data_IF_129404497199
#
_entry.id   IF_129404497199
#
_cell.length_a   1.000
_cell.length_b   1.000
_cell.length_c   1.000
_cell.angle_alpha   90.00
_cell.angle_beta   90.00
_cell.angle_gamma   90.00
#
_symmetry.space_group_name_H-M   'P 1'
#
loop_
_entity.id
_entity.type
_entity.pdbx_description
1 polymer ?
#
# COMPACT_ATOMS: atom_id res chain seq x y z
N UNK A 1 17.45 -0.07 16.15
CA UNK A 1 15.86 -0.22 15.60
C UNK A 1 16.20 -0.44 14.22
N UNK A 2 15.45 -1.00 13.38
CA UNK A 2 15.23 -1.84 12.22
C UNK A 2 13.23 -1.11 12.23
N UNK A 3 13.50 -0.84 10.76
CA UNK A 3 11.99 0.06 10.56
C UNK A 3 11.63 -1.13 9.03
N UNK A 4 10.37 -1.36 8.98
CA UNK A 4 10.56 -2.11 7.11
C UNK A 4 9.32 -0.94 6.74
N UNK A 5 9.90 -0.59 5.59
CA UNK A 5 8.67 0.67 4.73
C UNK A 5 8.22 -0.01 3.34
N UNK A 6 7.37 0.56 3.47
CA UNK A 6 6.71 0.06 1.83
C UNK A 6 6.55 0.83 0.95
N UNK A 7 7.32 0.88 -0.36
CA UNK A 7 7.13 2.18 -1.22
C UNK A 7 5.89 1.88 -2.17
N UNK A 8 5.27 3.06 -2.19
CA UNK A 8 3.50 2.90 -2.30
C UNK A 8 3.77 3.52 -3.89
N UNK A 9 2.91 3.20 -4.92
CA UNK A 9 2.44 3.88 -6.27
C UNK A 9 1.30 5.01 -5.99
N UNK A 10 1.26 5.95 -5.65
CA UNK A 10 0.31 6.95 -5.18
C UNK A 10 -0.33 7.07 -6.53
N UNK A 11 -1.65 6.91 -6.25
CA UNK A 11 -2.56 7.52 -7.34
C UNK A 11 -2.78 8.96 -7.21
N UNK A 12 -2.81 9.84 -7.93
CA UNK A 12 -3.46 11.27 -7.56
C UNK A 12 -4.78 11.23 -7.59
N UNK A 13 -5.41 11.86 -6.55
CA UNK A 13 -6.74 12.19 -6.15
C UNK A 13 -7.73 12.96 -7.13
N UNK A 14 -6.59 14.02 -7.44
CA UNK A 14 -7.38 14.63 -8.49
C UNK A 14 -7.53 13.81 -10.01
N UNK A 15 -8.23 13.05 -10.69
CA UNK A 15 -8.52 12.37 -11.68
C UNK A 15 -8.00 11.03 -11.97
N UNK A 16 -7.21 10.60 -10.69
CA UNK A 16 -6.96 9.07 -11.04
C UNK A 16 -7.72 8.41 -9.78
N UNK A 17 -9.05 9.18 -8.93
CA UNK A 17 -9.73 8.55 -8.09
C UNK A 17 -11.07 9.09 -8.86
N UNK A 18 -12.28 8.24 -8.84
CA UNK A 18 -13.85 8.42 -8.89
C UNK A 18 -14.37 7.33 -7.60
N UNK A 19 -15.48 8.19 -7.79
CA UNK A 19 -16.60 7.24 -7.36
C UNK A 19 -17.75 6.90 -8.63
N UNK A 20 -18.01 5.22 -8.95
CA UNK A 20 -19.26 5.10 -9.54
C UNK A 20 -20.77 5.70 -8.85
N UNK A 21 -21.79 5.34 -10.07
CA UNK A 21 -23.03 5.43 -9.78
C UNK A 21 -23.37 4.26 -8.89
N UNK A 22 -23.12 3.58 -8.63
CA UNK A 22 -22.63 2.68 -7.81
C UNK A 22 -22.42 2.54 -6.22
N UNK A 23 -21.50 3.21 -5.85
CA UNK A 23 -21.11 3.52 -4.60
C UNK A 23 -19.73 2.95 -4.53
N UNK A 24 -18.83 2.42 -5.83
CA UNK A 24 -17.72 2.07 -5.72
C UNK A 24 -16.49 2.90 -5.90
N UNK A 25 -15.61 2.81 -4.94
CA UNK A 25 -14.09 3.53 -5.69
C UNK A 25 -13.46 2.86 -6.78
N UNK A 26 -13.31 3.38 -7.58
CA UNK A 26 -12.61 3.62 -8.74
C UNK A 26 -11.27 3.94 -8.73
N UNK A 27 -10.01 3.34 -8.73
CA UNK A 27 -9.00 4.36 -9.18
C UNK A 27 -8.32 3.15 -10.46
N UNK A 28 -6.96 4.67 -10.82
CA UNK A 28 -6.60 4.64 -12.07
C UNK A 28 -5.12 4.51 -12.27
N UNK A 29 -4.50 4.06 -12.04
CA UNK A 29 -3.28 3.68 -12.22
C UNK A 29 -1.91 4.41 -13.42
N UNK A 30 -2.93 4.77 -14.18
CA UNK A 30 -1.85 5.50 -15.09
C UNK A 30 -1.70 7.19 -14.57
N UNK A 31 -2.58 7.53 -13.58
CA UNK A 31 -2.66 8.94 -12.94
C UNK A 31 -2.20 8.55 -11.67
N UNK A 32 -0.22 8.53 -11.64
CA UNK A 32 0.23 8.58 -10.45
C UNK A 32 0.80 9.88 -10.14
N UNK A 33 1.05 10.47 -8.74
CA UNK A 33 1.94 11.30 -8.34
C UNK A 33 3.43 11.46 -8.88
N UNK A 34 3.81 10.26 -7.88
CA UNK A 34 5.59 10.15 -7.86
C UNK A 34 6.04 9.28 -8.65
N UNK A 35 6.07 9.17 -10.22
CA UNK A 35 6.22 8.73 -11.12
C UNK A 35 8.20 8.84 -11.66
N UNK A 36 8.88 10.06 -11.40
CA UNK A 36 10.12 9.81 -11.25
C UNK A 36 11.12 10.29 -9.67
N UNK A 37 10.07 9.40 -8.97
CA UNK A 37 11.50 9.69 -7.29
C UNK A 37 12.11 10.54 -6.87
N UNK A 38 11.18 12.29 -7.25
CA UNK A 38 11.87 13.43 -6.87
C UNK A 38 12.35 13.58 -5.99
N UNK A 39 13.08 14.40 -5.36
CA UNK A 39 13.60 15.04 -4.17
C UNK A 39 12.54 15.36 -3.30
N UNK A 40 12.09 15.15 -2.24
CA UNK A 40 11.06 15.82 -1.57
C UNK A 40 9.75 14.95 -1.53
N UNK A 41 9.55 13.44 -2.45
CA UNK A 41 8.74 12.98 -2.79
C UNK A 41 8.35 11.91 -1.36
N UNK A 42 7.02 11.68 -0.96
CA UNK A 42 7.33 10.70 0.56
C UNK A 42 6.47 9.31 0.03
N UNK A 43 6.98 8.36 -0.93
CA UNK A 43 6.11 7.27 -1.06
C UNK A 43 6.21 6.01 -0.70
N UNK A 44 7.08 6.73 0.89
CA UNK A 44 7.03 5.33 1.89
C UNK A 44 6.24 5.36 3.07
N UNK A 45 5.28 4.15 3.49
CA UNK A 45 4.27 3.68 4.47
C UNK A 45 5.25 2.68 5.68
N UNK A 46 4.71 2.61 6.47
CA UNK A 46 4.55 1.41 7.73
C UNK A 46 3.60 0.67 7.15
N UNK A 47 3.90 -0.75 7.38
CA UNK A 47 2.99 -2.01 7.43
C UNK A 47 1.67 -1.72 8.12
N UNK A 48 1.76 -1.14 9.22
CA UNK A 48 0.81 -0.66 9.74
C UNK A 48 -0.57 0.25 9.29
N UNK A 49 0.10 1.11 7.86
CA UNK A 49 -1.07 2.07 7.68
C UNK A 49 -1.45 1.43 6.36
N UNK A 50 -0.70 0.17 6.05
CA UNK A 50 -1.21 -0.18 4.49
C UNK A 50 -2.69 -1.04 5.26
N UNK A 51 -3.70 -0.85 4.53
CA UNK A 51 -5.14 -1.92 4.32
C UNK A 51 -5.20 -3.32 3.17
N UNK A 52 -4.79 -3.91 3.14
CA UNK A 52 -5.46 -4.75 2.28
C UNK A 52 -6.19 -5.15 1.37
N UNK A 53 -6.25 -4.57 -0.28
CA UNK A 53 -7.28 -4.63 -0.90
C UNK A 53 -7.28 -5.43 -2.51
N UNK A 54 -8.50 -5.86 -2.94
CA UNK A 54 -8.35 -6.49 -4.47
C UNK A 54 -8.24 -5.43 -5.60
N UNK A 55 -7.63 -5.30 -6.52
CA UNK A 55 -8.52 -4.81 -7.81
C UNK A 55 -9.22 -5.14 -9.01
N UNK A 56 -10.27 -5.23 -9.29
CA UNK A 56 -11.02 -5.55 -10.44
C UNK A 56 -11.08 -4.58 -11.69
N UNK A 57 -10.52 -5.00 -12.94
CA UNK A 57 -10.41 -4.15 -13.86
C UNK A 57 -11.96 -3.74 -13.99
N UNK A 58 -12.24 -2.37 -14.12
CA UNK A 58 -13.34 -2.23 -15.22
C UNK A 58 -13.87 -2.49 -16.40
N UNK A 59 -15.05 -3.63 -16.53
CA UNK A 59 -15.41 -3.95 -18.16
C UNK A 59 -15.84 -3.04 -18.99
N UNK A 60 -15.91 -1.43 -18.52
CA UNK A 60 -16.19 -0.31 -19.36
C UNK A 60 -15.05 0.30 -19.45
N UNK A 61 -14.18 0.78 -18.73
CA UNK A 61 -13.40 1.30 -19.64
C UNK A 61 -11.81 0.05 -18.43
N UNK A 62 -10.79 0.28 -19.24
CA UNK A 62 -10.07 -0.98 -18.72
C UNK A 62 -9.05 -0.10 -17.68
N UNK A 63 -8.91 1.48 -18.15
CA UNK A 63 -7.93 1.88 -17.22
C UNK A 63 -8.10 2.10 -15.64
N UNK A 64 -9.92 2.13 -15.34
CA UNK A 64 -10.01 2.03 -14.13
C UNK A 64 -10.32 0.72 -13.49
N UNK A 65 -9.92 0.40 -11.91
CA UNK A 65 -10.22 -0.89 -11.49
C UNK A 65 -10.91 -0.63 -10.40
N UNK A 66 -12.01 -1.05 -9.93
CA UNK A 66 -12.52 -1.33 -8.85
C UNK A 66 -11.91 -1.93 -7.88
N UNK A 67 -12.26 -1.02 -6.34
CA UNK A 67 -11.31 -1.30 -5.44
C UNK A 67 -11.81 -2.02 -4.35
N UNK A 68 -12.05 -3.29 -4.41
CA UNK A 68 -12.48 -4.11 -3.25
C UNK A 68 -11.94 -4.32 -1.88
N UNK A 69 -12.56 -3.66 -1.24
CA UNK A 69 -11.71 -3.97 0.98
C UNK A 69 -11.67 -5.88 0.74
N UNK A 70 -10.98 -5.92 1.28
CA UNK A 70 -10.82 -7.58 1.74
C UNK A 70 -11.23 -7.65 3.22
N UNK A 71 -12.17 -8.84 3.68
CA UNK A 71 -12.44 -9.10 5.26
C UNK A 71 -11.27 -10.07 5.14
N UNK A 72 -10.65 -10.21 6.44
CA UNK A 72 -10.31 -11.66 7.11
C UNK A 72 -11.41 -12.59 7.06
N UNK A 73 -10.99 -14.09 6.44
CA UNK A 73 -11.67 -15.13 6.41
C UNK A 73 -12.16 -15.66 8.08
N UNK A 74 -11.46 -15.22 9.63
CA UNK A 74 -11.70 -15.34 10.57
C UNK A 74 -12.66 -14.53 11.25
N UNK A 75 -13.26 -13.20 10.60
CA UNK A 75 -13.92 -12.52 11.20
C UNK A 75 -15.26 -12.82 10.17
N UNK A 76 -15.69 -13.67 9.67
CA UNK A 76 -17.02 -13.97 9.45
C UNK A 76 -17.24 -14.77 10.74
N UNK A 77 -18.08 -14.25 11.35
CA UNK A 77 -19.03 -14.33 12.33
C UNK A 77 -20.47 -15.30 11.53
N UNK A 78 -20.31 -16.53 11.13
CA UNK A 78 -21.50 -17.03 10.44
C UNK A 78 -22.51 -17.39 11.36
N UNK A 79 -22.67 -16.37 12.31
CA UNK A 79 -24.10 -16.03 12.78
C UNK A 79 -24.38 -14.47 12.89
N UNK A 80 -23.90 -13.79 12.45
CA UNK A 80 -24.57 -12.59 12.28
C UNK A 80 -25.77 -12.49 11.60
N UNK A 81 -26.99 -12.15 12.05
CA UNK A 81 -28.51 -12.12 11.49
C UNK A 81 -28.57 -11.14 10.47
N UNK A 82 -28.10 -9.94 10.49
CA UNK A 82 -28.23 -8.60 10.01
C UNK A 82 -27.34 -8.06 8.15
N UNK A 83 -27.09 -9.72 7.69
CA UNK A 83 -26.87 -9.58 5.84
C UNK A 83 -27.93 -8.66 5.00
N UNK A 84 -28.55 -7.75 5.45
CA UNK A 84 -29.54 -7.23 4.47
C UNK A 84 -28.99 -5.61 3.97
N UNK A 85 -28.08 -5.43 4.50
CA UNK A 85 -27.00 -4.06 3.90
C UNK A 85 -25.63 -4.70 3.32
N UNK A 86 -25.65 -5.17 2.74
CA UNK A 86 -24.59 -5.20 1.39
C UNK A 86 -24.50 -6.47 0.85
N UNK A 87 -24.63 -6.75 -0.72
CA UNK A 87 -24.67 -7.80 -1.34
C UNK A 87 -23.16 -8.42 -1.21
N UNK A 88 -23.09 -9.65 -0.48
CA UNK A 88 -21.59 -10.39 -0.63
C UNK A 88 -21.45 -10.88 -1.45
N UNK A 89 -19.90 -9.57 -2.28
CA UNK A 89 -18.94 -10.16 -3.19
C UNK A 89 -17.91 -9.53 -2.54
N UNK A 90 -17.48 -9.57 -1.20
CA UNK A 90 -15.80 -9.27 -0.87
C UNK A 90 -15.05 -10.51 -0.86
N UNK A 91 -13.80 -10.47 -1.91
CA UNK A 91 -13.31 -11.47 -1.98
C UNK A 91 -12.36 -11.77 -0.64
N UNK A 92 -12.34 -13.34 -0.42
CA UNK A 92 -11.76 -13.94 0.68
C UNK A 92 -10.46 -14.07 0.52
N UNK A 93 -9.44 -13.03 1.32
CA UNK A 93 -7.68 -13.69 1.66
C UNK A 93 -7.42 -14.88 2.37
N UNK A 94 -6.61 -15.88 2.32
CA UNK A 94 -6.06 -16.40 3.53
C UNK A 94 -4.66 -14.86 3.94
N UNK A 95 -4.99 -14.82 5.15
CA UNK A 95 -3.95 -14.10 5.82
C UNK A 95 -2.42 -14.93 5.20
N UNK A 96 -1.69 -14.31 4.04
CA UNK A 96 -0.23 -14.29 4.76
C UNK A 96 -0.11 -13.71 5.62
N UNK A 97 0.66 -14.80 6.59
CA UNK A 97 0.53 -14.37 8.19
C UNK A 97 0.60 -12.58 8.51
N UNK A 98 -0.27 -12.68 9.41
CA UNK A 98 -1.04 -11.16 9.61
C UNK A 98 0.77 -10.70 9.74
N UNK A 99 1.41 -9.71 9.26
CA UNK A 99 2.21 -9.29 8.61
C UNK A 99 3.73 -9.31 9.84
N UNK A 100 4.02 -10.55 10.21
CA UNK A 100 4.50 -10.56 11.62
C UNK A 100 5.52 -9.88 11.91
N UNK A 101 5.22 -8.84 11.81
CA UNK A 101 6.36 -7.77 12.08
C UNK A 101 6.45 -7.20 13.50
N UNK A 102 6.12 -7.80 14.46
CA UNK A 102 5.74 -8.13 15.73
C UNK A 102 6.38 -9.09 16.31
N UNK A 103 6.57 -10.87 15.41
CA UNK A 103 7.24 -11.69 15.96
C UNK A 103 8.92 -11.50 14.87
N UNK A 104 8.83 -11.09 14.82
CA UNK A 104 10.52 -10.64 13.90
C UNK A 104 10.93 -9.89 14.91
N UNK A 105 10.44 -8.97 16.11
CA UNK A 105 11.50 -8.13 16.87
C UNK A 105 12.46 -9.30 17.71
N UNK A 106 11.94 -10.55 17.80
CA UNK A 106 12.77 -11.78 18.52
C UNK A 106 13.72 -12.53 18.19
N UNK A 107 13.32 -12.42 16.44
CA UNK A 107 14.43 -12.95 15.64
C UNK A 107 16.13 -12.18 15.87
N UNK A 108 16.89 -13.07 15.67
CA UNK A 108 18.55 -11.98 15.22
C UNK A 108 18.05 -11.40 14.05
N UNK A 109 18.54 -10.46 13.66
CA UNK A 109 18.81 -9.82 12.58
C UNK A 109 19.66 -10.25 11.34
N UNK A 110 20.56 -11.41 11.82
CA UNK A 110 21.00 -12.04 10.59
C UNK A 110 19.77 -13.50 9.97
N UNK A 111 19.04 -13.44 10.60
CA UNK A 111 17.97 -14.88 10.76
C UNK A 111 16.62 -14.41 9.92
N UNK A 112 16.43 -12.93 9.60
CA UNK A 112 15.08 -12.26 9.16
C UNK A 112 15.55 -11.99 7.68
N UNK A 113 15.05 -12.82 6.58
CA UNK A 113 15.20 -12.18 5.06
C UNK A 113 14.27 -10.75 4.93
N UNK A 114 15.06 -9.51 5.69
CA UNK A 114 14.59 -8.38 5.44
C UNK A 114 13.15 -7.93 3.83
N UNK A 115 13.87 -9.11 3.15
CA UNK A 115 13.96 -8.54 1.36
C UNK A 115 13.04 -9.72 1.21
N UNK A 116 11.73 -9.47 0.64
CA UNK A 116 11.31 -10.58 -0.39
C UNK A 116 11.91 -11.10 -1.42
N UNK A 117 11.66 -12.68 -1.43
CA UNK A 117 12.39 -13.36 -2.26
C UNK A 117 11.88 -12.92 -3.70
N UNK A 118 12.75 -12.48 -4.86
CA UNK A 118 12.99 -12.20 -5.74
C UNK A 118 12.33 -10.73 -6.35
N UNK A 119 12.42 -10.39 -4.85
CA UNK A 119 12.65 -8.62 -5.39
C UNK A 119 14.01 -7.40 -5.18
N UNK A 120 14.44 -7.08 -5.61
CA UNK A 120 15.53 -6.01 -5.07
C UNK A 120 15.25 -5.06 -3.91
N UNK A 121 16.32 -5.36 -3.06
CA UNK A 121 15.64 -4.63 -1.51
C UNK A 121 17.37 -3.41 -1.45
N UNK A 122 17.12 -2.18 -0.81
CA UNK A 122 17.43 -1.25 -0.49
C UNK A 122 17.76 -0.88 1.10
N UNK A 123 19.11 -0.91 1.31
CA UNK A 123 19.03 -0.70 2.85
C UNK A 123 19.84 0.79 2.82
N UNK A 124 18.90 1.29 3.74
CA UNK A 124 19.40 3.15 3.84
C UNK A 124 19.85 3.47 5.60
N UNK A 125 20.95 3.95 5.76
CA UNK A 125 21.60 4.13 6.81
C UNK A 125 20.80 5.15 7.51
N UNK A 126 20.40 5.76 8.31
CA UNK A 126 19.57 6.64 9.26
C UNK A 126 21.23 8.08 9.65
N UNK A 127 22.46 7.43 9.18
CA UNK A 127 23.57 8.40 9.22
C UNK A 127 23.94 9.16 8.08
N UNK A 128 22.93 9.98 7.57
CA UNK A 128 23.07 11.57 6.42
C UNK A 128 23.76 12.03 7.31
N UNK A 129 24.61 12.67 6.38
CA UNK A 129 25.16 14.09 6.38
C UNK A 129 24.82 14.64 5.32
N UNK A 130 23.80 15.77 5.71
CA UNK A 130 23.23 16.18 5.13
C UNK A 130 24.40 17.71 4.29
N UNK A 131 24.67 17.25 3.26
CA UNK A 131 25.58 18.60 2.63
C UNK A 131 24.78 19.63 1.95
N UNK A 132 24.41 20.48 2.42
CA UNK A 132 23.62 21.87 2.53
C UNK A 132 24.45 22.41 0.86
N UNK A 133 23.75 22.45 0.01
CA UNK A 133 23.76 22.89 -0.98
C UNK A 133 24.02 24.37 -1.23
N UNK A 134 24.85 25.08 -1.56
CA UNK A 134 25.40 26.65 -1.38
C UNK A 134 24.85 26.95 -2.61
N UNK A 135 23.32 28.19 -2.00
CA UNK A 135 22.93 28.76 -3.04
C UNK A 135 23.47 29.63 -3.34
N UNK A 136 23.96 29.78 -4.96
CA UNK A 136 25.05 30.83 -5.61
C UNK A 136 23.84 32.10 -5.75
N UNK A 137 24.47 33.28 -5.03
CA UNK A 137 23.39 34.32 -5.14
C UNK A 137 23.89 34.60 -6.71
N UNK A 138 22.93 35.10 -7.13
CA UNK A 138 22.76 35.73 -8.64
C UNK A 138 23.02 37.30 -8.16
N UNK A 139 24.05 37.51 -9.12
CA UNK A 139 24.69 39.17 -8.85
C UNK A 139 23.55 40.34 -9.80
#
# INVERSE_FOLDING_TARGET
MKFVLFKCDWVNGLGGVKEDEFKFTLVNFNHLLYRDNAIGDEPFILAQQAKQVCYVQDPVDPNWHVVLNMTVRDLFDMYSKDSYHSPAMVPQVELYAPQQLDETIYLNDEDVGWVREGVDGTTVDTNVQIEEAEMEECD
#
